data_IF_426518142802
#
_entry.id   IF_426518142802
#
_cell.length_a   1.000
_cell.length_b   1.000
_cell.length_c   1.000
_cell.angle_alpha   90.00
_cell.angle_beta   90.00
_cell.angle_gamma   90.00
#
_symmetry.space_group_name_H-M   'P 1'
#
loop_
_entity.id
_entity.type
_entity.pdbx_description
1 polymer ?
#
# COMPACT_ATOMS: atom_id res chain seq x y z
N UNK A 1 -3.62 -1.88 5.46
CA UNK A 1 -4.23 -2.62 6.22
C UNK A 1 -4.31 -3.99 4.95
N UNK A 2 -3.80 -4.97 5.53
CA UNK A 2 -3.96 -6.57 4.82
C UNK A 2 -5.29 -7.38 5.30
N UNK A 3 -6.27 -7.40 4.40
CA UNK A 3 -7.54 -8.14 5.15
C UNK A 3 -7.54 -9.53 3.93
N UNK A 4 -8.39 -10.53 4.35
CA UNK A 4 -8.68 -11.81 3.62
C UNK A 4 -10.12 -11.30 3.14
N UNK A 5 -10.60 -11.46 1.96
CA UNK A 5 -12.39 -11.52 2.02
C UNK A 5 -12.82 -12.98 1.91
N UNK A 6 -13.91 -13.22 1.59
CA UNK A 6 -14.66 -14.06 1.58
C UNK A 6 -14.60 -15.00 0.62
N UNK A 7 -14.07 -15.11 -0.32
CA UNK A 7 -13.49 -15.18 -1.79
C UNK A 7 -11.97 -16.11 -1.83
N UNK A 8 -11.43 -15.77 -0.49
CA UNK A 8 -10.24 -16.10 0.01
C UNK A 8 -9.34 -15.05 -0.69
N UNK A 9 -9.49 -13.99 -1.82
CA UNK A 9 -8.91 -13.22 -2.06
C UNK A 9 -8.07 -11.97 -1.06
N UNK A 10 -6.79 -11.73 -1.11
CA UNK A 10 -5.99 -10.64 -0.18
C UNK A 10 -6.47 -8.80 -0.56
N UNK A 11 -6.75 -8.12 0.27
CA UNK A 11 -7.06 -6.96 -0.23
C UNK A 11 -6.22 -5.88 0.26
N UNK A 12 -5.49 -5.77 0.15
CA UNK A 12 -4.55 -4.49 0.66
C UNK A 12 -4.92 -2.88 0.66
N UNK A 13 -5.49 -2.62 1.55
CA UNK A 13 -6.09 -0.85 1.71
C UNK A 13 -4.95 0.13 2.29
N UNK A 14 -4.12 1.03 1.21
CA UNK A 14 -3.20 1.70 2.04
C UNK A 14 -3.84 3.70 1.83
N UNK A 15 -3.49 4.11 2.78
CA UNK A 15 -3.97 5.63 2.65
C UNK A 15 -2.73 6.19 1.71
N UNK A 16 -3.09 7.12 0.23
CA UNK A 16 -1.85 7.89 -0.13
C UNK A 16 -2.78 9.40 0.07
N UNK A 17 -1.20 10.32 0.58
CA UNK A 17 -1.32 11.47 0.61
C UNK A 17 -0.97 12.19 -0.63
N UNK A 18 -1.06 13.15 -1.56
CA UNK A 18 -0.60 13.69 -2.66
C UNK A 18 -0.14 15.21 -1.94
N UNK A 19 1.21 15.00 -1.83
CA UNK A 19 2.17 15.71 -1.31
C UNK A 19 2.06 17.27 -1.53
N UNK A 20 1.60 17.28 -3.11
CA UNK A 20 1.85 18.57 -3.73
C UNK A 20 0.14 19.04 -3.87
N UNK A 21 -1.07 18.25 -3.30
CA UNK A 21 -2.54 18.66 -3.98
C UNK A 21 -3.27 18.85 -1.96
N UNK A 22 -2.58 18.73 -1.05
CA UNK A 22 -3.57 17.95 0.06
C UNK A 22 -5.17 17.22 0.06
N UNK A 23 -4.85 16.52 -1.19
CA UNK A 23 -5.64 15.71 -1.60
C UNK A 23 -5.46 13.97 -0.82
N UNK A 24 -5.73 13.28 0.33
CA UNK A 24 -6.05 12.14 0.34
C UNK A 24 -6.51 11.19 -0.45
N UNK A 25 -6.37 10.11 -0.70
CA UNK A 25 -7.48 8.69 -1.14
C UNK A 25 -6.99 7.91 -0.24
N UNK A 26 -8.15 6.35 -0.11
CA UNK A 26 -8.03 5.67 0.21
C UNK A 26 -7.56 4.63 -1.12
N UNK A 27 -6.71 3.80 -1.51
CA UNK A 27 -6.59 3.16 -2.72
C UNK A 27 -6.58 1.63 -2.16
N UNK A 28 -7.07 0.20 -2.82
CA UNK A 28 -7.36 -0.56 -2.31
C UNK A 28 -6.66 -1.50 -3.57
N UNK A 29 -6.05 -2.26 -3.34
CA UNK A 29 -5.46 -3.53 -4.52
C UNK A 29 -5.85 -4.78 -3.77
N UNK A 30 -6.53 -5.61 -4.55
CA UNK A 30 -6.83 -7.14 -4.56
C UNK A 30 -5.31 -8.11 -5.26
N UNK A 31 -5.13 -9.25 -4.45
CA UNK A 31 -4.27 -9.67 -4.78
C UNK A 31 -5.23 -11.55 -4.67
N UNK A 32 -4.30 -12.29 -5.12
CA UNK A 32 -4.95 -14.16 -5.23
C UNK A 32 -4.19 -14.46 -4.68
N UNK A 33 -3.14 -14.02 -4.70
CA UNK A 33 -1.76 -14.75 -3.75
C UNK A 33 -1.56 -13.75 -2.68
N UNK A 34 -1.05 -14.66 -1.54
CA UNK A 34 -0.56 -13.85 -0.26
C UNK A 34 1.02 -13.05 -0.15
N UNK A 35 1.96 -13.79 -0.93
CA UNK A 35 2.64 -13.36 -1.08
C UNK A 35 3.29 -12.06 -1.86
N UNK A 36 2.79 -12.14 -2.79
CA UNK A 36 2.30 -11.17 -3.86
C UNK A 36 1.87 -9.67 -3.03
N UNK A 37 1.10 -9.92 -2.46
CA UNK A 37 0.28 -8.87 -1.33
C UNK A 37 1.50 -8.22 -0.36
N UNK A 38 2.51 -9.17 0.20
CA UNK A 38 3.39 -9.21 1.45
C UNK A 38 4.56 -8.29 0.92
N UNK A 39 5.25 -8.89 -0.53
CA UNK A 39 5.90 -8.20 -1.60
C UNK A 39 5.60 -6.41 -1.61
N UNK A 40 4.54 -6.45 -2.07
CA UNK A 40 4.16 -4.86 -2.32
C UNK A 40 4.08 -4.27 -1.02
N UNK A 41 3.70 -5.20 -0.29
CA UNK A 41 3.41 -4.30 1.19
C UNK A 41 4.93 -3.69 1.64
N UNK A 42 6.03 -4.95 1.63
CA UNK A 42 7.34 -4.43 1.81
C UNK A 42 7.88 -3.43 0.73
N UNK A 43 7.59 -3.37 -0.74
CA UNK A 43 7.88 -2.72 -1.53
C UNK A 43 7.59 -1.04 -1.45
N UNK A 44 6.12 -0.87 -0.95
CA UNK A 44 5.62 0.52 -0.81
C UNK A 44 6.33 0.67 0.85
N UNK A 45 6.24 0.40 1.84
CA UNK A 45 7.36 0.56 3.03
C UNK A 45 8.69 1.01 2.32
N UNK A 46 9.64 0.34 1.95
CA UNK A 46 10.70 0.55 1.45
C UNK A 46 10.72 1.97 0.56
N UNK A 47 9.69 1.94 -0.53
CA UNK A 47 9.65 3.50 -1.07
C UNK A 47 9.44 4.69 -0.48
N UNK A 48 8.55 4.78 0.66
CA UNK A 48 8.14 5.23 1.61
C UNK A 48 9.54 5.93 2.37
N UNK A 49 10.27 4.88 2.93
CA UNK A 49 11.75 5.22 4.03
C UNK A 49 12.37 6.19 2.60
N UNK A 50 12.72 5.70 1.45
CA UNK A 50 13.60 6.34 0.83
C UNK A 50 13.22 7.75 0.41
N UNK A 51 11.89 7.99 0.14
CA UNK A 51 11.11 9.09 0.13
C UNK A 51 11.25 10.04 0.82
N UNK A 52 11.08 9.41 2.16
CA UNK A 52 11.39 10.49 3.39
C UNK A 52 12.85 10.84 3.88
N UNK A 53 13.75 9.90 3.37
CA UNK A 53 15.05 9.86 3.23
C UNK A 53 15.30 11.33 2.18
N UNK A 54 14.75 11.15 1.33
CA UNK A 54 15.52 12.44 0.44
C UNK A 54 14.72 13.94 0.62
N UNK A 55 13.46 13.60 1.61
CA UNK A 55 12.64 15.22 1.65
C UNK A 55 13.13 15.49 3.08
N UNK A 56 13.77 15.43 3.99
CA UNK A 56 15.03 15.88 4.84
C UNK A 56 16.32 15.94 5.00
#
# INVERSE_FOLDING_TARGET
MLCRDLFGAFILYRRCFGLNNHRGGLKQQVFDDRDDALRTIKRIRHARDKEWVQAG
#
